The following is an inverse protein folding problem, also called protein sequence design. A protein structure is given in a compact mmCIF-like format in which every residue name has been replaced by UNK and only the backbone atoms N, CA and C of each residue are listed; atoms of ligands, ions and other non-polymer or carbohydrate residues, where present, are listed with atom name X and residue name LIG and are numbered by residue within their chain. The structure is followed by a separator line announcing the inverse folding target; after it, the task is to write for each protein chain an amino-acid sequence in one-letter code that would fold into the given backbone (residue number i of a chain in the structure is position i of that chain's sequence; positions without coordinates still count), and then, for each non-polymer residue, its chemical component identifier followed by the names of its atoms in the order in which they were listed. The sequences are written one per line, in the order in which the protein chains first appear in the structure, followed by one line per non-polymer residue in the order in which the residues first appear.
data_IF_305311347074
#
_entry.id   IF_305311347074
#
_cell.length_a   1.000
_cell.length_b   1.000
_cell.length_c   1.000
_cell.angle_alpha   90.00
_cell.angle_beta   90.00
_cell.angle_gamma   90.00
#
_symmetry.space_group_name_H-M   'P 1'
#
loop_
_entity.id
_entity.type
_entity.pdbx_description
1 polymer ?
#
# COMPACT_ATOMS: atom_id res chain seq x y z
N UNK A 1 4.97 46.31 -13.80
CA UNK A 1 6.54 46.24 -13.70
C UNK A 1 6.75 46.69 -12.45
N UNK A 2 6.58 45.29 -11.39
CA UNK A 2 7.29 43.61 -11.29
C UNK A 2 6.39 43.37 -10.04
N UNK A 3 6.57 42.06 -9.57
CA UNK A 3 6.64 40.95 -10.08
C UNK A 3 5.59 39.79 -9.27
N UNK A 4 5.07 38.77 -9.79
CA UNK A 4 4.39 37.98 -9.54
C UNK A 4 5.36 37.11 -8.67
N UNK A 5 4.99 36.57 -6.90
CA UNK A 5 5.41 35.38 -6.35
C UNK A 5 4.42 34.55 -5.74
N UNK A 6 3.88 33.31 -6.13
CA UNK A 6 3.21 32.52 -5.66
C UNK A 6 3.64 32.19 -4.25
N UNK A 7 2.60 32.24 -3.94
CA UNK A 7 2.60 31.89 -1.99
C UNK A 7 2.59 30.31 -1.53
N UNK A 8 3.76 30.32 -1.48
CA UNK A 8 4.38 28.95 -0.72
C UNK A 8 3.44 28.25 0.51
N UNK A 9 3.41 26.86 0.48
CA UNK A 9 2.14 26.00 1.48
C UNK A 9 2.52 26.30 2.97
N UNK A 10 1.79 27.11 3.89
CA UNK A 10 2.00 27.69 4.87
C UNK A 10 0.68 26.66 5.55
N UNK A 11 1.39 26.27 6.93
CA UNK A 11 0.39 25.65 7.76
C UNK A 11 -0.53 26.49 8.49
N UNK A 12 -1.73 26.30 8.69
CA UNK A 12 -2.56 27.30 9.08
C UNK A 12 -3.54 26.46 10.46
N UNK A 13 -3.24 26.47 11.25
CA UNK A 13 -4.35 25.79 12.14
C UNK A 13 -5.92 26.80 12.62
N UNK A 14 -6.41 26.59 12.80
CA UNK A 14 -7.95 27.62 13.47
C UNK A 14 -8.29 27.04 14.61
N UNK A 15 -8.45 27.79 15.02
CA UNK A 15 -9.34 27.07 16.37
C UNK A 15 -11.12 27.12 16.31
N UNK A 16 -11.34 26.24 17.20
CA UNK A 16 -13.20 26.22 16.46
C UNK A 16 -13.95 26.52 18.23
N UNK A 17 -14.41 27.48 17.91
CA UNK A 17 -14.83 27.42 19.46
C UNK A 17 -16.18 26.50 19.91
N UNK A 18 -15.87 25.14 20.20
CA UNK A 18 -16.73 24.40 20.71
C UNK A 18 -16.29 24.22 22.19
N UNK A 19 -16.99 23.96 23.27
CA UNK A 19 -16.33 23.61 24.32
C UNK A 19 -16.55 21.37 24.60
N UNK A 20 -17.24 21.11 24.05
CA UNK A 20 -17.50 19.43 23.79
C UNK A 20 -17.00 18.79 22.76
N UNK A 21 -15.84 19.42 22.10
CA UNK A 21 -15.27 18.68 20.59
C UNK A 21 -13.60 18.91 20.64
N UNK A 22 -13.12 18.82 19.37
CA UNK A 22 -12.05 19.10 19.41
C UNK A 22 -12.04 20.72 18.85
N UNK A 23 -10.81 20.97 19.34
CA UNK A 23 -10.79 22.88 19.66
C UNK A 23 -10.35 23.28 18.44
N UNK A 24 -9.18 22.76 17.74
CA UNK A 24 -8.95 23.27 16.43
C UNK A 24 -9.18 22.32 15.45
N UNK A 25 -8.58 22.70 14.01
CA UNK A 25 -8.23 22.18 12.84
C UNK A 25 -7.56 22.76 11.84
N UNK A 26 -6.31 21.87 11.41
CA UNK A 26 -5.30 22.35 10.77
C UNK A 26 -5.64 22.20 8.95
N UNK A 27 -5.03 22.80 8.51
CA UNK A 27 -4.82 22.64 7.03
C UNK A 27 -3.00 21.79 6.72
N UNK A 28 -3.12 20.69 6.77
CA UNK A 28 -2.02 19.99 5.89
C UNK A 28 -1.60 20.08 4.55
N UNK A 29 -0.36 20.52 4.38
CA UNK A 29 0.36 20.52 3.31
C UNK A 29 -0.16 19.15 2.98
N UNK A 30 0.30 18.48 1.44
CA UNK A 30 -0.22 17.19 0.88
C UNK A 30 0.50 16.24 1.39
N UNK A 31 1.55 16.05 2.18
CA UNK A 31 2.77 15.21 2.14
C UNK A 31 2.13 14.70 4.11
N UNK A 32 1.68 15.81 5.00
CA UNK A 32 1.33 15.54 5.94
C UNK A 32 0.28 15.57 6.55
N UNK A 33 -0.44 14.58 7.11
CA UNK A 33 -1.60 14.10 8.20
C UNK A 33 -1.50 14.18 9.46
N UNK A 34 -2.53 13.85 10.08
CA UNK A 34 -2.89 14.27 11.61
C UNK A 34 -3.36 16.02 12.24
N UNK A 35 -4.03 15.43 13.17
CA UNK A 35 -4.57 16.71 13.91
C UNK A 35 -3.44 18.18 13.62
N UNK A 36 -2.35 18.06 14.05
CA UNK A 36 -1.17 19.12 13.55
C UNK A 36 -0.35 18.77 12.71
N UNK A 37 -0.84 18.19 11.56
CA UNK A 37 0.19 17.34 11.14
C UNK A 37 1.48 17.23 10.99
N UNK A 38 1.55 16.73 11.80
CA UNK A 38 2.23 15.61 12.63
C UNK A 38 3.02 14.54 12.00
N UNK A 39 2.10 13.93 11.58
CA UNK A 39 2.54 12.51 10.54
C UNK A 39 2.61 12.93 9.21
N UNK A 40 4.19 11.90 8.60
CA UNK A 40 3.92 12.02 7.23
C UNK A 40 2.61 11.38 6.86
N UNK A 41 2.20 11.10 5.52
CA UNK A 41 1.03 9.98 5.03
C UNK A 41 1.90 8.75 4.71
N UNK A 42 1.34 8.02 5.34
CA UNK A 42 1.70 6.28 5.50
C UNK A 42 1.96 5.93 3.91
N UNK A 43 2.94 5.27 3.33
CA UNK A 43 3.11 4.79 2.67
C UNK A 43 3.05 3.47 1.96
N UNK A 44 3.31 2.86 3.05
CA UNK A 44 3.41 1.23 3.04
C UNK A 44 3.04 0.31 4.55
N UNK A 45 2.66 -0.54 5.11
CA UNK A 45 2.55 -1.45 5.81
C UNK A 45 3.37 -1.13 6.88
N UNK A 46 4.93 -1.01 6.59
CA UNK A 46 5.70 -0.85 7.55
C UNK A 46 5.77 0.70 8.38
N UNK A 47 4.62 2.14 7.21
CA UNK A 47 4.58 2.97 7.77
C UNK A 47 3.22 2.55 9.20
N UNK A 48 2.75 1.70 8.36
CA UNK A 48 1.25 1.40 10.13
C UNK A 48 2.03 0.48 11.01
N UNK A 49 2.77 0.49 11.18
CA UNK A 49 3.86 -0.07 12.01
C UNK A 49 4.30 0.68 12.93
N UNK A 50 4.94 1.54 12.24
CA UNK A 50 5.82 2.49 12.92
C UNK A 50 4.88 3.93 13.52
N UNK A 51 3.81 3.90 13.31
CA UNK A 51 2.85 4.54 13.71
C UNK A 51 2.09 4.00 14.73
N UNK A 52 2.40 2.39 14.68
CA UNK A 52 1.52 1.82 16.13
C UNK A 52 0.72 0.93 16.51
N UNK A 53 0.47 0.57 15.06
CA UNK A 53 -0.23 -0.33 14.86
C UNK A 53 0.05 -2.10 15.00
N UNK A 54 -0.70 -2.86 15.72
CA UNK A 54 0.19 -3.90 16.31
C UNK A 54 -0.80 -5.29 15.74
N UNK A 55 -1.56 -5.29 14.68
CA UNK A 55 -2.81 -6.07 13.99
C UNK A 55 -2.76 -5.98 12.87
N UNK A 56 -2.85 -7.58 12.15
CA UNK A 56 -3.27 -7.22 10.54
C UNK A 56 -4.33 -6.75 10.43
N UNK A 57 -4.62 -6.73 9.27
CA UNK A 57 -6.21 -6.05 8.84
C UNK A 57 -5.96 -4.45 7.26
N UNK A 58 -6.94 -4.49 7.24
CA UNK A 58 -7.38 -3.53 5.98
C UNK A 58 -6.39 -2.30 6.77
N UNK A 59 -6.08 -1.04 5.83
CA UNK A 59 -5.33 0.22 6.34
C UNK A 59 -5.63 0.73 5.02
N UNK A 60 -5.60 2.33 5.18
CA UNK A 60 -5.20 3.02 4.30
C UNK A 60 -4.09 3.67 4.18
N UNK A 61 -3.86 3.88 2.58
CA UNK A 61 -2.16 4.44 2.36
C UNK A 61 -2.17 4.61 1.57
N UNK A 62 -0.82 5.87 1.07
CA UNK A 62 -0.99 7.04 -0.28
C UNK A 62 0.12 6.57 -0.64
N UNK A 63 -0.33 6.74 -2.26
CA UNK A 63 0.89 5.94 -3.25
C UNK A 63 1.59 7.60 -3.63
N UNK A 64 2.84 7.44 -4.69
CA UNK A 64 3.71 8.58 -4.94
C UNK A 64 2.76 9.81 -4.55
N UNK A 65 2.00 9.60 -5.99
CA UNK A 65 1.32 11.09 -6.04
C UNK A 65 0.48 11.50 -4.82
N UNK A 66 0.51 10.41 -3.54
CA UNK A 66 -0.68 11.11 -2.44
C UNK A 66 -2.30 10.47 -2.33
N UNK A 67 -2.35 9.88 -3.71
CA UNK A 67 -3.73 9.29 -3.30
C UNK A 67 -4.28 8.03 -2.44
N UNK A 68 -5.04 8.33 -1.61
CA UNK A 68 -5.27 7.12 -0.92
C UNK A 68 -6.05 6.00 -1.41
N UNK A 69 -5.19 4.90 -1.18
CA UNK A 69 -5.68 3.31 -1.47
C UNK A 69 -5.63 2.26 -0.26
N UNK A 70 -6.47 1.26 -0.28
CA UNK A 70 -6.91 0.12 0.63
C UNK A 70 -5.73 -1.22 0.29
N UNK A 71 -5.33 -1.53 1.36
CA UNK A 71 -4.42 -2.66 1.49
C UNK A 71 -4.53 -3.41 2.73
N UNK A 72 -4.47 -4.81 2.35
CA UNK A 72 -4.32 -5.30 3.65
C UNK A 72 -3.00 -5.73 4.11
N UNK A 73 -2.67 -5.33 5.36
CA UNK A 73 -1.67 -5.18 5.80
C UNK A 73 -1.45 -6.64 6.87
N UNK A 74 -0.45 -7.54 6.36
CA UNK A 74 -0.09 -8.45 7.46
C UNK A 74 1.56 -8.03 7.91
N UNK A 75 0.60 -7.83 10.01
CA UNK A 75 1.58 -7.53 10.64
C UNK A 75 2.59 -8.44 11.18
N UNK A 76 2.04 -9.51 11.44
CA UNK A 76 2.05 -10.74 12.99
C UNK A 76 2.64 -11.94 12.19
N UNK A 77 2.34 -12.48 10.99
CA UNK A 77 2.52 -14.30 10.38
C UNK A 77 3.72 -14.37 10.53
N UNK A 78 4.75 -13.19 10.82
CA UNK A 78 6.70 -13.47 10.12
C UNK A 78 6.90 -12.57 11.09
N UNK A 79 7.67 -12.70 12.03
CA UNK A 79 8.60 -11.83 12.93
C UNK A 79 9.33 -11.07 12.19
N UNK A 80 9.68 -9.92 12.52
CA UNK A 80 10.29 -9.18 12.07
C UNK A 80 10.30 -8.69 10.26
N UNK A 81 9.28 -9.14 9.88
CA UNK A 81 8.57 -9.12 8.24
C UNK A 81 7.20 -8.30 8.37
N UNK A 82 7.26 -7.23 7.71
CA UNK A 82 5.90 -6.19 7.65
C UNK A 82 5.40 -6.74 5.77
N UNK A 83 4.19 -7.04 5.95
CA UNK A 83 3.90 -7.42 4.03
C UNK A 83 2.95 -6.78 3.76
N UNK A 84 2.19 -5.89 2.81
CA UNK A 84 1.59 -5.90 1.98
C UNK A 84 0.76 -6.08 0.99
N UNK A 85 -0.15 -7.10 0.82
CA UNK A 85 -0.84 -7.58 -0.10
C UNK A 85 -1.13 -6.88 -1.54
N UNK A 86 -0.25 -7.54 -2.20
CA UNK A 86 -0.51 -6.43 -3.98
C UNK A 86 -1.48 -7.38 -4.67
N UNK A 87 -1.46 -9.02 -4.52
CA UNK A 87 -2.14 -9.84 -5.36
C UNK A 87 -2.71 -10.88 -4.64
N UNK A 88 -4.20 -11.51 -4.98
CA UNK A 88 -4.24 -12.55 -4.78
C UNK A 88 -5.47 -13.33 -5.93
N UNK A 89 -5.87 -14.46 -5.80
CA UNK A 89 -6.91 -14.97 -6.52
C UNK A 89 -6.84 -16.59 -6.36
N UNK A 90 -8.04 -16.92 -6.11
CA UNK A 90 -8.37 -18.24 -6.26
C UNK A 90 -8.37 -19.49 -7.36
N UNK A 91 -7.63 -20.74 -7.36
CA UNK A 91 -7.74 -21.61 -8.41
C UNK A 91 -8.64 -21.04 -9.46
N UNK A 92 -9.86 -21.15 -9.01
CA UNK A 92 -11.06 -20.87 -9.83
C UNK A 92 -10.50 -19.69 -10.86
N UNK A 93 -9.92 -18.64 -10.78
CA UNK A 93 -9.76 -17.41 -11.18
C UNK A 93 -8.06 -17.62 -12.31
N UNK A 94 -7.96 -18.59 -11.93
CA UNK A 94 -6.23 -18.92 -12.61
C UNK A 94 -6.25 -18.50 -13.98
N UNK A 95 -7.11 -18.84 -15.02
CA UNK A 95 -6.97 -18.15 -16.18
C UNK A 95 -7.00 -16.73 -16.70
N UNK A 96 -7.50 -16.18 -15.16
CA UNK A 96 -7.77 -14.42 -15.96
C UNK A 96 -6.16 -14.17 -14.82
N UNK A 97 -5.64 -14.72 -14.48
CA UNK A 97 -4.13 -14.36 -13.78
C UNK A 97 -3.11 -14.83 -14.65
N UNK A 98 -3.12 -15.81 -15.30
CA UNK A 98 -1.77 -16.32 -16.14
C UNK A 98 -0.95 -15.80 -16.68
N UNK A 99 -1.92 -15.16 -17.73
CA UNK A 99 -1.42 -14.24 -18.94
C UNK A 99 -1.00 -12.60 -18.26
N UNK A 100 -1.42 -12.14 -16.96
CA UNK A 100 -1.45 -11.02 -16.71
C UNK A 100 -0.04 -10.73 -15.74
N UNK A 101 1.18 -10.63 -16.27
CA UNK A 101 2.52 -10.27 -15.54
C UNK A 101 2.73 -8.70 -14.57
N UNK A 102 3.30 -8.64 -14.10
CA UNK A 102 3.32 -8.04 -13.24
C UNK A 102 3.36 -6.35 -13.33
N UNK A 103 4.07 -6.05 -14.65
CA UNK A 103 4.44 -5.31 -15.60
C UNK A 103 3.51 -4.66 -16.00
N UNK A 104 2.10 -5.59 -16.19
CA UNK A 104 1.51 -4.94 -16.90
C UNK A 104 0.19 -4.37 -16.14
N UNK A 105 -0.58 -3.29 -16.27
CA UNK A 105 -1.77 -2.32 -15.25
C UNK A 105 -2.95 -3.82 -15.72
N UNK A 106 -3.26 -3.89 -14.74
CA UNK A 106 -4.26 -4.80 -14.57
C UNK A 106 -5.17 -5.18 -12.90
N UNK A 107 -5.63 -4.22 -12.82
CA UNK A 107 -6.40 -4.40 -11.30
C UNK A 107 -7.62 -4.77 -11.08
N UNK A 108 -8.09 -5.76 -10.05
CA UNK A 108 -8.85 -6.04 -10.00
C UNK A 108 -9.54 -5.80 -8.42
N UNK A 109 -10.69 -5.55 -8.07
CA UNK A 109 -11.23 -5.33 -6.93
C UNK A 109 -10.48 -4.47 -5.97
N UNK A 110 -9.64 -3.35 -6.09
CA UNK A 110 -8.64 -2.60 -5.40
C UNK A 110 -9.85 -1.56 -4.75
N UNK A 111 -10.62 -0.78 -5.04
CA UNK A 111 -11.14 -0.03 -5.10
C UNK A 111 -12.07 -0.47 -3.92
N UNK A 112 -12.21 -1.42 -3.15
CA UNK A 112 -13.05 -2.18 -2.25
C UNK A 112 -12.29 -1.88 -0.99
N UNK A 113 -12.75 -1.53 0.06
CA UNK A 113 -12.71 -1.49 1.55
C UNK A 113 -11.94 -2.89 2.17
N UNK A 114 -12.29 -3.54 2.04
CA UNK A 114 -12.15 -4.88 1.98
C UNK A 114 -12.09 -6.20 0.88
N UNK A 115 -10.70 -6.28 0.96
CA UNK A 115 -10.28 -7.65 -0.01
C UNK A 115 -11.14 -8.62 -0.34
N UNK A 116 -10.57 -9.32 -1.32
CA UNK A 116 -11.64 -10.45 -1.71
C UNK A 116 -10.54 -11.25 -2.03
N UNK A 117 -10.17 -12.01 -1.24
CA UNK A 117 -9.50 -13.20 -1.24
C UNK A 117 -9.47 -13.81 -2.86
N UNK A 118 -10.57 -14.50 -3.33
CA UNK A 118 -10.98 -15.07 -4.57
C UNK A 118 -10.45 -14.27 -5.65
N UNK A 119 -9.92 -13.19 -5.62
CA UNK A 119 -9.59 -12.31 -6.66
C UNK A 119 -9.63 -10.59 -6.66
N UNK A 120 -8.18 -10.57 -6.34
CA UNK A 120 -8.07 -8.97 -6.24
C UNK A 120 -6.55 -9.09 -5.95
N UNK A 121 -6.61 -7.78 -6.97
CA UNK A 121 -5.20 -6.94 -7.61
C UNK A 121 -5.15 -5.36 -7.42
N UNK A 122 -3.86 -5.03 -6.89
CA UNK A 122 -3.82 -3.75 -7.21
C UNK A 122 -3.06 -2.89 -8.70
N UNK A 123 -3.27 -2.20 -8.88
CA UNK A 123 -2.93 -1.46 -10.09
C UNK A 123 -1.46 -1.28 -10.41
N UNK A 124 -0.88 -1.40 -11.36
CA UNK A 124 0.70 -1.20 -11.46
C UNK A 124 1.00 -0.54 -10.71
N UNK A 125 0.53 0.97 -10.62
CA UNK A 125 0.85 2.55 -10.41
C UNK A 125 1.11 2.31 -8.68
N UNK A 126 0.23 1.33 -8.03
CA UNK A 126 0.18 1.15 -6.90
C UNK A 126 1.38 -0.25 -5.98
N UNK A 127 1.54 -1.07 -6.94
CA UNK A 127 2.40 -1.86 -7.03
C UNK A 127 3.44 -1.32 -6.81
N UNK A 128 3.82 -0.70 -7.78
CA UNK A 128 5.41 0.27 -7.98
C UNK A 128 5.57 1.34 -6.81
N UNK A 129 4.36 2.26 -6.73
CA UNK A 129 4.53 2.84 -5.07
C UNK A 129 5.24 2.26 -4.10
N UNK A 130 4.61 1.11 -3.93
CA UNK A 130 4.57 -0.24 -2.59
C UNK A 130 6.42 -0.70 -2.67
N UNK A 131 6.51 -1.00 -3.92
CA UNK A 131 8.03 -1.72 -4.89
C UNK A 131 9.01 -1.05 -4.46
N UNK A 132 8.95 0.92 -3.68
CA UNK A 132 9.68 1.48 -3.85
C UNK A 132 10.16 1.84 -2.20
N UNK A 133 9.53 1.23 -1.05
CA UNK A 133 9.49 1.19 -0.64
C UNK A 133 9.31 -0.24 0.43
N UNK A 134 10.06 -1.27 -0.57
CA UNK A 134 10.09 -2.64 -0.43
C UNK A 134 11.05 -3.08 -0.03
N UNK A 135 11.50 -4.23 0.27
CA UNK A 135 12.68 -4.93 0.71
C UNK A 135 13.14 -6.17 -0.40
N UNK A 136 11.36 -7.24 0.10
CA UNK A 136 11.25 -8.15 -0.38
C UNK A 136 9.81 -8.50 -0.75
N UNK A 137 9.58 -9.10 -1.96
CA UNK A 137 8.75 -9.78 -2.29
C UNK A 137 8.38 -11.53 -2.13
N UNK A 138 7.20 -11.65 -1.61
CA UNK A 138 6.55 -13.30 -1.00
C UNK A 138 5.56 -13.74 -1.38
N UNK A 139 5.42 -14.84 -2.36
CA UNK A 139 4.57 -15.81 -2.66
C UNK A 139 4.16 -16.77 -1.45
N UNK A 140 2.87 -17.11 -1.67
CA UNK A 140 2.04 -18.37 -0.91
C UNK A 140 0.81 -18.84 -1.21
N UNK A 141 0.65 -19.76 -1.22
CA UNK A 141 -1.15 -19.95 -1.00
C UNK A 141 -1.85 -20.24 0.08
N UNK A 142 -3.04 -20.58 0.06
CA UNK A 142 -4.10 -20.45 0.92
C UNK A 142 -3.79 -19.68 2.26
N UNK A 143 -3.16 -18.31 2.27
CA UNK A 143 -2.97 -17.75 3.31
C UNK A 143 -3.46 -17.09 3.74
N UNK A 144 -5.42 -17.02 3.59
CA UNK A 144 -6.34 -16.79 4.24
C UNK A 144 -6.75 -17.64 5.25
N UNK A 145 -6.77 -18.73 5.05
CA UNK A 145 -7.41 -19.72 5.40
C UNK A 145 -6.38 -20.84 6.53
N UNK A 146 -5.36 -20.68 6.16
CA UNK A 146 -4.32 -21.85 6.61
C UNK A 146 -3.12 -20.81 7.43
N UNK A 147 -3.12 -19.76 7.00
CA UNK A 147 -2.22 -18.71 7.44
C UNK A 147 -0.66 -19.01 6.65
N UNK A 148 0.29 -18.31 7.40
CA UNK A 148 1.55 -18.40 6.89
C UNK A 148 2.11 -19.75 7.12
N UNK A 149 2.12 -21.12 5.96
CA UNK A 149 2.66 -21.87 5.58
C UNK A 149 3.90 -21.93 4.95
N UNK A 150 4.78 -22.65 5.21
CA UNK A 150 6.47 -22.50 4.44
C UNK A 150 6.49 -23.66 3.32
N UNK A 151 5.41 -24.91 3.15
CA UNK A 151 5.48 -25.66 2.37
C UNK A 151 5.18 -25.44 0.86
N UNK A 152 4.92 -24.10 0.55
CA UNK A 152 4.55 -24.02 -0.35
C UNK A 152 5.21 -22.17 -0.63
N UNK A 153 5.97 -21.96 -0.07
CA UNK A 153 6.23 -20.23 0.02
C UNK A 153 7.70 -20.37 -0.58
N UNK A 154 7.94 -18.73 -1.26
CA UNK A 154 8.72 -18.49 -2.10
C UNK A 154 9.28 -16.69 -1.67
N UNK A 155 9.78 -16.40 -1.23
CA UNK A 155 10.83 -14.98 -1.57
C UNK A 155 11.92 -14.46 -1.91
N UNK A 156 11.75 -13.43 -2.53
CA UNK A 156 13.19 -12.79 -3.03
C UNK A 156 13.13 -11.24 -2.41
N UNK A 157 14.27 -11.01 -2.43
CA UNK A 157 14.82 -9.33 -2.29
C UNK A 157 14.09 -8.81 -3.35
N UNK A 158 13.67 -7.61 -3.33
CA UNK A 158 13.52 -6.81 -4.84
C UNK A 158 14.61 -5.97 -5.37
N UNK A 159 15.85 -5.87 -4.39
CA UNK A 159 16.99 -5.34 -4.57
C UNK A 159 17.57 -6.50 -6.18
N UNK A 160 17.86 -6.01 -7.17
CA UNK A 160 19.09 -6.74 -7.95
C UNK A 160 17.43 -6.96 -9.27
N UNK A 161 16.53 -7.05 -8.63
CA UNK A 161 15.20 -7.71 -9.89
C UNK A 161 13.89 -6.95 -10.05
N UNK A 162 13.94 -6.66 -10.99
CA UNK A 162 12.91 -6.08 -11.70
C UNK A 162 11.15 -6.78 -12.13
N UNK A 163 10.61 -7.19 -10.82
CA UNK A 163 9.72 -7.73 -10.91
C UNK A 163 8.28 -6.98 -12.04
N UNK A 164 8.53 -5.55 -12.51
CA UNK A 164 7.20 -5.04 -13.60
C UNK A 164 8.36 -4.94 -14.40
N UNK A 165 9.38 -5.57 -15.19
CA UNK A 165 10.08 -5.59 -16.31
C UNK A 165 9.16 -6.10 -17.53
N UNK A 166 9.12 -5.75 -18.38
CA UNK A 166 9.19 -6.44 -19.94
C UNK A 166 9.91 -7.66 -19.98
N UNK A 167 9.40 -8.88 -19.15
CA UNK A 167 10.41 -9.64 -19.18
C UNK A 167 9.83 -10.56 -20.67
N UNK A 168 10.52 -11.18 -21.89
CA UNK A 168 9.92 -11.91 -22.53
C UNK A 168 10.41 -13.44 -22.36
N UNK A 169 9.07 -13.88 -22.39
CA UNK A 169 9.15 -15.34 -21.58
C UNK A 169 10.09 -16.22 -22.27
N UNK A 170 11.01 -16.70 -20.89
CA UNK A 170 12.43 -17.59 -21.24
C UNK A 170 11.52 -18.65 -21.83
N UNK A 171 11.41 -18.77 -23.31
CA UNK A 171 11.30 -19.77 -24.10
C UNK A 171 12.18 -21.03 -22.88
N UNK A 172 11.22 -22.26 -23.01
CA UNK A 172 11.80 -23.21 -21.79
C UNK A 172 11.98 -24.04 -23.42
#
# INVERSE_FOLDING_TARGET
MLQTQSLSQRRVCQEICDTHGIRFSCGCPNKYTGQRCERTKLKSCEDIVKYGALTSGEYEIFNSNNDPFSVYCDLQSEPSFVWTLIQSFSLAKKDTFENKPFGVNFEINNDKKKVDWNGYRLSLSQMKSLADHSTHLRATCNFFTDGLQHTDYARAKLAGHDIFGNWTICQM
#
